data_IF_522873639878
#
_entry.id   IF_522873639878
#
_cell.length_a   1.000
_cell.length_b   1.000
_cell.length_c   1.000
_cell.angle_alpha   90.00
_cell.angle_beta   90.00
_cell.angle_gamma   90.00
#
_symmetry.space_group_name_H-M   'P 1'
#
loop_
_entity.id
_entity.type
_entity.pdbx_description
1 polymer ?
#
# COMPACT_ATOMS: atom_id res chain seq x y z
N UNK A 1 -28.61 -7.87 -24.82
CA UNK A 1 -29.20 -7.52 -23.12
C UNK A 1 -28.15 -7.88 -21.84
N UNK A 2 -27.79 -6.54 -20.79
CA UNK A 2 -27.01 -7.07 -20.01
C UNK A 2 -28.43 -6.82 -18.65
N UNK A 3 -28.20 -8.10 -17.87
CA UNK A 3 -28.73 -8.24 -17.29
C UNK A 3 -28.47 -7.54 -15.48
N UNK A 4 -28.88 -6.44 -15.71
CA UNK A 4 -28.84 -6.19 -14.23
C UNK A 4 -29.54 -6.47 -12.97
N UNK A 5 -28.77 -7.10 -11.92
CA UNK A 5 -29.50 -8.16 -10.75
C UNK A 5 -30.15 -6.90 -10.57
N UNK A 6 -31.13 -7.02 -9.89
CA UNK A 6 -32.12 -6.60 -8.27
C UNK A 6 -31.02 -6.23 -7.10
N UNK A 7 -31.57 -5.05 -6.80
CA UNK A 7 -30.87 -4.36 -5.62
C UNK A 7 -31.45 -5.62 -4.34
N UNK A 8 -30.44 -5.78 -4.18
CA UNK A 8 -30.23 -6.80 -2.84
C UNK A 8 -29.65 -6.05 -1.25
N UNK A 9 -30.33 -5.89 -0.14
CA UNK A 9 -29.70 -4.98 0.81
C UNK A 9 -28.84 -6.07 1.93
N UNK A 10 -28.47 -7.26 1.30
CA UNK A 10 -27.32 -8.11 1.86
C UNK A 10 -26.15 -7.43 0.95
N UNK A 11 -25.98 -7.09 -0.06
CA UNK A 11 -25.08 -6.26 -0.76
C UNK A 11 -23.99 -5.75 -0.45
N UNK A 12 -24.66 -4.33 0.45
CA UNK A 12 -23.93 -3.70 0.74
C UNK A 12 -23.13 -3.71 2.40
N UNK A 13 -23.79 -4.27 2.81
CA UNK A 13 -23.40 -4.98 4.32
C UNK A 13 -22.16 -6.27 3.57
N UNK A 14 -22.03 -7.23 2.57
CA UNK A 14 -21.05 -8.26 1.83
C UNK A 14 -19.70 -7.12 1.08
N UNK A 15 -20.15 -6.13 0.64
CA UNK A 15 -19.10 -5.26 0.34
C UNK A 15 -18.63 -4.62 1.14
N UNK A 16 -19.30 -3.68 2.37
CA UNK A 16 -18.61 -2.94 3.36
C UNK A 16 -17.26 -4.11 4.67
N UNK A 17 -17.88 -5.22 4.23
CA UNK A 17 -17.16 -6.31 5.16
C UNK A 17 -15.72 -6.70 3.77
N UNK A 18 -16.08 -7.29 2.71
CA UNK A 18 -14.75 -6.93 1.89
C UNK A 18 -13.88 -5.57 1.73
N UNK A 19 -14.48 -4.55 1.84
CA UNK A 19 -13.84 -3.58 1.96
C UNK A 19 -12.52 -3.28 3.15
N UNK A 20 -13.20 -3.37 4.25
CA UNK A 20 -12.88 -3.14 5.49
C UNK A 20 -11.68 -4.39 5.64
N UNK A 21 -11.49 -5.59 4.83
CA UNK A 21 -10.34 -6.38 5.11
C UNK A 21 -9.36 -6.14 4.05
N UNK A 22 -9.85 -5.67 3.27
CA UNK A 22 -8.88 -5.15 2.09
C UNK A 22 -8.18 -4.16 2.58
N UNK A 23 -8.89 -3.02 3.49
CA UNK A 23 -8.65 -1.58 3.87
C UNK A 23 -6.87 -2.05 5.09
N UNK A 24 -7.96 -3.01 5.95
CA UNK A 24 -6.87 -3.58 6.52
C UNK A 24 -5.52 -4.15 6.24
N UNK A 25 -5.87 -5.10 4.88
CA UNK A 25 -4.42 -5.01 4.66
C UNK A 25 -3.63 -4.08 4.11
N UNK A 26 -4.07 -3.30 3.65
CA UNK A 26 -3.37 -2.21 3.00
C UNK A 26 -2.75 -1.58 4.34
N UNK A 27 -3.20 -0.95 5.29
CA UNK A 27 -2.57 -0.77 6.38
C UNK A 27 -1.81 -1.36 7.21
N UNK A 28 -1.25 -2.55 7.11
CA UNK A 28 -0.49 -4.03 7.51
C UNK A 28 1.10 -3.84 6.33
N UNK A 29 0.13 -3.47 5.10
CA UNK A 29 1.50 -3.77 4.12
C UNK A 29 1.88 -2.10 4.03
N UNK A 30 1.70 -1.07 4.38
CA UNK A 30 2.11 0.57 4.13
C UNK A 30 3.17 -0.02 5.74
N UNK A 31 2.05 -0.36 6.72
CA UNK A 31 3.15 -0.08 8.56
C UNK A 31 4.54 -1.13 7.71
N UNK A 32 4.67 -2.23 7.15
CA UNK A 32 5.64 -2.69 6.45
C UNK A 32 6.47 -2.46 5.87
N UNK A 33 6.17 -1.75 4.87
CA UNK A 33 6.48 -1.04 3.78
C UNK A 33 7.81 0.48 4.81
N UNK A 34 7.00 1.03 5.62
CA UNK A 34 7.64 2.11 6.38
C UNK A 34 8.80 1.52 7.24
N UNK A 35 9.29 0.75 7.82
CA UNK A 35 9.94 -0.01 8.20
C UNK A 35 11.14 -0.26 7.25
N UNK A 36 10.65 -1.12 6.37
CA UNK A 36 11.95 -1.34 5.51
C UNK A 36 11.96 -0.15 4.93
N UNK A 37 11.82 0.93 4.20
CA UNK A 37 12.45 1.68 4.11
C UNK A 37 13.11 2.64 4.55
N UNK A 38 12.95 2.30 6.10
CA UNK A 38 13.55 2.73 7.10
C UNK A 38 14.92 2.23 7.56
N UNK A 39 15.12 1.39 6.83
CA UNK A 39 16.31 0.07 7.10
C UNK A 39 17.10 0.02 6.08
N UNK A 40 16.14 0.56 4.50
CA UNK A 40 16.92 0.25 3.61
C UNK A 40 17.84 1.74 3.67
N UNK A 41 17.44 2.87 3.59
CA UNK A 41 17.69 4.39 4.08
C UNK A 41 19.09 4.26 5.05
N UNK A 42 19.07 3.25 6.55
CA UNK A 42 20.03 3.32 7.13
C UNK A 42 21.01 2.58 6.22
N UNK A 43 21.02 1.94 5.77
CA UNK A 43 21.86 1.25 4.89
C UNK A 43 22.78 1.53 3.24
N UNK A 44 21.91 2.35 2.97
CA UNK A 44 22.01 2.64 1.41
C UNK A 44 23.28 3.97 1.88
N UNK A 45 24.72 3.78 1.30
CA UNK A 45 25.97 4.60 1.15
C UNK A 45 25.45 5.76 0.58
N UNK A 46 25.05 5.94 -0.94
CA UNK A 46 24.87 6.84 -1.04
C UNK A 46 23.98 7.71 -1.03
N UNK A 47 24.13 8.98 -0.65
CA UNK A 47 23.16 10.06 0.37
C UNK A 47 22.40 10.75 -0.21
N UNK A 48 22.17 10.66 -2.37
CA UNK A 48 21.24 10.89 -2.63
C UNK A 48 19.90 9.79 -2.69
N UNK A 49 20.52 8.80 -3.14
CA UNK A 49 19.45 7.26 -2.78
C UNK A 49 18.95 7.02 -1.29
N UNK A 50 19.66 7.55 -0.19
CA UNK A 50 19.06 7.30 0.98
C UNK A 50 17.55 8.43 1.35
N UNK A 51 18.30 9.88 0.65
CA UNK A 51 17.27 10.82 0.62
C UNK A 51 16.25 10.62 -0.09
N UNK A 52 16.08 9.74 -1.58
CA UNK A 52 14.82 9.14 -2.30
C UNK A 52 14.36 7.70 -1.28
N UNK A 53 14.83 7.36 -0.42
CA UNK A 53 14.42 6.39 0.13
C UNK A 53 13.56 6.47 0.74
N UNK A 54 13.81 7.76 1.91
CA UNK A 54 13.21 8.61 2.80
C UNK A 54 12.05 9.81 2.52
N UNK A 55 12.42 9.97 1.09
CA UNK A 55 10.60 10.66 -0.06
C UNK A 55 9.49 9.72 -0.18
N UNK A 56 10.09 8.20 -0.12
CA UNK A 56 9.13 7.38 -0.77
C UNK A 56 8.59 6.47 0.76
N UNK A 57 9.51 6.59 2.03
CA UNK A 57 9.17 6.18 3.55
C UNK A 57 8.02 7.21 3.91
N UNK A 58 7.99 9.11 3.54
CA UNK A 58 7.31 9.61 4.05
C UNK A 58 5.69 9.52 3.40
N UNK A 59 6.10 8.78 1.98
CA UNK A 59 4.84 8.54 0.91
C UNK A 59 3.98 7.39 1.52
N UNK A 60 4.47 6.45 1.86
CA UNK A 60 3.72 5.32 2.77
C UNK A 60 3.34 5.75 4.10
N UNK A 61 3.85 6.82 4.56
CA UNK A 61 3.30 6.87 6.23
C UNK A 61 2.20 7.75 5.65
N UNK A 62 1.79 8.59 4.56
CA UNK A 62 0.50 9.03 4.22
C UNK A 62 -0.25 8.02 3.70
N UNK A 63 0.35 7.08 2.94
CA UNK A 63 -1.49 6.04 2.75
C UNK A 63 -1.71 5.42 3.97
N UNK A 64 -0.89 5.11 4.54
CA UNK A 64 -1.03 4.47 5.92
C UNK A 64 -1.82 4.81 6.56
N UNK A 65 -1.53 6.17 7.12
CA UNK A 65 -2.94 7.42 7.59
C UNK A 65 -3.98 7.11 6.72
N UNK A 66 -4.43 7.60 5.62
CA UNK A 66 -5.08 7.66 4.89
C UNK A 66 -6.14 6.15 4.75
N UNK A 67 -5.47 5.27 4.98
CA UNK A 67 -6.35 3.80 4.85
C UNK A 67 -6.95 4.00 6.23
N UNK A 68 -6.14 4.28 7.46
CA UNK A 68 -6.73 4.12 9.01
C UNK A 68 -7.41 5.19 9.11
N UNK A 69 -7.86 6.27 8.80
CA UNK A 69 -8.75 6.77 8.57
C UNK A 69 -10.12 6.43 8.24
N UNK A 70 -10.12 5.55 7.24
CA UNK A 70 -10.93 4.78 6.37
C UNK A 70 -11.54 3.69 7.16
N UNK A 71 -10.53 2.84 7.82
CA UNK A 71 -10.76 1.78 7.73
C UNK A 71 -11.66 1.91 9.66
N UNK A 72 -10.99 3.04 9.93
CA UNK A 72 -11.63 3.52 11.80
C UNK A 72 -13.02 4.01 11.50
N UNK A 73 -13.23 4.48 10.25
CA UNK A 73 -14.72 5.18 9.99
C UNK A 73 -15.71 3.93 9.39
N UNK A 74 -15.39 3.00 8.93
CA UNK A 74 -15.80 1.81 8.03
C UNK A 74 -16.44 0.97 9.77
N UNK A 75 -15.47 0.78 10.17
CA UNK A 75 -15.13 -0.75 11.00
C UNK A 75 -15.79 0.03 12.87
N UNK A 76 -15.40 1.00 12.58
CA UNK A 76 -15.79 1.76 13.97
C UNK A 76 -15.30 1.29 15.52
N UNK A 77 -14.02 0.49 14.65
CA UNK A 77 -12.81 0.32 15.60
C UNK A 77 -11.52 0.46 14.98
N UNK A 78 -10.10 0.42 15.85
CA UNK A 78 -8.66 0.41 15.08
C UNK A 78 -8.90 -0.94 14.34
N UNK A 79 -7.96 -0.82 13.62
CA UNK A 79 -7.47 -2.18 12.94
C UNK A 79 -6.41 -3.01 13.90
N UNK A 80 -6.08 -4.18 13.68
CA UNK A 80 -4.49 -4.77 14.32
C UNK A 80 -3.77 -4.81 13.46
N UNK A 81 -3.01 -3.54 13.93
CA UNK A 81 -1.61 -3.22 13.40
C UNK A 81 -0.59 -4.75 13.13
N UNK A 82 -0.01 -5.05 12.27
CA UNK A 82 0.88 -6.05 12.39
C UNK A 82 2.13 -5.85 11.27
N UNK A 83 3.42 -6.63 11.65
CA UNK A 83 4.56 -6.90 10.35
C UNK A 83 3.90 -8.20 9.92
N UNK A 84 3.61 -7.68 8.29
CA UNK A 84 3.06 -9.00 7.57
C UNK A 84 4.34 -9.73 6.78
N UNK A 85 5.14 -8.75 6.60
CA UNK A 85 6.56 -8.86 5.56
C UNK A 85 8.10 -8.61 5.96
N UNK A 86 8.47 -9.28 6.76
CA UNK A 86 9.96 -8.87 7.04
C UNK A 86 11.03 -8.00 6.14
N UNK A 87 11.26 -7.29 6.04
CA UNK A 87 12.21 -6.75 5.44
C UNK A 87 13.49 -7.63 5.50
N UNK A 88 13.81 -7.68 4.19
CA UNK A 88 15.52 -8.85 5.09
C UNK A 88 16.70 -7.65 5.29
N UNK A 89 17.67 -8.65 5.55
CA UNK A 89 19.01 -8.07 6.59
C UNK A 89 20.01 -7.61 5.30
N UNK A 90 20.01 -8.10 4.32
CA UNK A 90 21.29 -7.75 2.89
C UNK A 90 20.62 -6.28 2.12
N UNK A 91 20.91 -5.72 1.67
CA UNK A 91 20.46 -4.19 1.52
C UNK A 91 19.90 -4.71 -0.53
N UNK A 92 20.86 -5.62 -1.19
CA UNK A 92 20.28 -6.46 -2.12
C UNK A 92 18.74 -6.62 -2.30
N UNK A 93 18.75 -7.74 -1.44
CA UNK A 93 17.81 -8.65 -0.92
C UNK A 93 16.61 -7.47 -0.78
N UNK A 94 16.61 -6.42 0.07
CA UNK A 94 15.92 -5.35 0.91
C UNK A 94 15.34 -4.15 -0.89
N UNK A 95 16.60 -4.58 -1.46
CA UNK A 95 15.67 -3.73 -2.84
C UNK A 95 15.17 -4.65 -3.80
N UNK A 96 15.43 -5.59 -3.76
CA UNK A 96 14.76 -6.36 -4.82
C UNK A 96 13.22 -6.78 -4.03
N UNK A 97 13.26 -6.98 -3.27
CA UNK A 97 11.99 -7.16 -1.74
C UNK A 97 10.83 -6.09 -2.10
N UNK A 98 11.53 -4.75 -2.03
CA UNK A 98 10.25 -3.17 -1.81
C UNK A 98 10.34 -3.59 -3.66
N UNK A 99 10.55 -3.15 -4.59
CA UNK A 99 10.55 -3.46 -5.55
C UNK A 99 9.47 -4.68 -5.99
N UNK A 100 9.53 -5.77 -5.56
CA UNK A 100 8.43 -6.55 -5.88
C UNK A 100 7.21 -6.32 -4.85
N UNK A 101 7.43 -5.53 -3.31
CA UNK A 101 6.34 -5.47 -2.64
C UNK A 101 5.47 -3.98 -3.46
N UNK A 102 6.27 -2.74 -3.85
CA UNK A 102 5.65 -2.21 -4.40
C UNK A 102 4.78 -2.82 -5.79
N UNK A 103 5.25 -3.46 -7.04
CA UNK A 103 4.66 -4.00 -7.96
C UNK A 103 3.17 -4.90 -7.53
N UNK A 104 3.18 -5.66 -6.55
CA UNK A 104 2.11 -6.58 -6.21
C UNK A 104 1.52 -5.41 -5.46
N UNK A 105 1.38 -4.48 -4.85
CA UNK A 105 0.54 -3.23 -4.12
C UNK A 105 0.21 -2.73 -5.10
N UNK A 106 0.40 -2.43 -6.55
CA UNK A 106 -0.11 -1.25 -7.30
C UNK A 106 -1.34 -2.36 -7.89
N UNK A 107 -1.50 -3.74 -7.86
CA UNK A 107 -2.50 -4.26 -8.78
C UNK A 107 -3.57 -4.86 -7.27
N UNK A 108 -3.07 -4.89 -6.27
CA UNK A 108 -3.93 -4.70 -4.76
C UNK A 108 -4.63 -3.43 -5.16
N UNK A 109 -4.13 -2.69 -4.56
CA UNK A 109 -4.36 -1.21 -5.00
C UNK A 109 -5.63 -0.64 -5.86
N UNK A 110 -5.18 -0.83 -7.32
CA UNK A 110 -6.04 -0.94 -8.02
C UNK A 110 -7.33 -1.53 -8.40
N UNK A 111 -7.10 -3.16 -7.89
CA UNK A 111 -8.19 -3.70 -7.43
C UNK A 111 -9.53 -3.46 -6.30
N UNK A 112 -8.77 -3.14 -5.30
CA UNK A 112 -9.34 -2.04 -4.47
C UNK A 112 -10.14 -1.34 -4.67
N UNK A 113 -10.16 0.13 -5.47
CA UNK A 113 -10.39 0.80 -6.08
C UNK A 113 -11.58 0.72 -7.04
N UNK A 114 -11.56 -0.42 -7.80
CA UNK A 114 -12.12 -0.61 -8.54
C UNK A 114 -13.65 -1.06 -7.98
N UNK A 115 -13.53 -1.85 -6.82
CA UNK A 115 -14.80 -2.86 -6.43
C UNK A 115 -15.21 -1.52 -4.75
N UNK A 116 -14.78 -0.75 -4.72
CA UNK A 116 -14.78 0.56 -3.77
C UNK A 116 -16.00 1.00 -4.06
N UNK A 117 -16.97 1.32 -3.55
CA UNK A 117 -18.53 2.80 -4.14
C UNK A 117 -18.13 3.88 -3.64
N UNK A 118 -17.62 4.17 -2.04
CA UNK A 118 -17.47 5.26 -1.60
C UNK A 118 -16.48 6.16 -2.53
N UNK A 119 -16.47 7.59 -3.20
CA UNK A 119 -15.30 7.91 -4.54
C UNK A 119 -14.12 8.27 -3.71
N UNK A 120 -14.01 8.98 -2.28
CA UNK A 120 -12.65 8.96 -1.81
C UNK A 120 -11.87 8.09 -1.56
N UNK A 121 -12.68 6.95 -1.61
CA UNK A 121 -11.58 5.63 -0.86
C UNK A 121 -11.32 5.20 -2.10
N UNK A 122 -12.32 5.19 -3.21
CA UNK A 122 -11.63 5.25 -5.02
C UNK A 122 -10.42 5.82 -5.30
N UNK A 123 -10.56 7.00 -4.95
CA UNK A 123 -9.53 7.83 -5.70
C UNK A 123 -8.38 7.50 -4.83
N UNK A 124 -8.33 7.17 -3.06
CA UNK A 124 -7.27 7.58 -2.57
C UNK A 124 -6.35 6.34 -2.61
N UNK A 125 -7.03 5.21 -3.29
CA UNK A 125 -6.36 4.01 -3.54
C UNK A 125 -5.66 3.90 -4.91
N UNK A 126 -6.44 5.05 -5.85
CA UNK A 126 -5.90 4.74 -7.45
C UNK A 126 -4.81 6.07 -6.97
N UNK A 127 -4.73 6.91 -6.20
CA UNK A 127 -3.84 7.92 -6.03
C UNK A 127 -2.21 7.25 -5.22
N UNK A 128 -2.42 6.06 -4.77
CA UNK A 128 -1.57 5.33 -3.64
C UNK A 128 -1.00 4.07 -4.70
N UNK A 129 -1.80 3.46 -5.65
CA UNK A 129 -1.22 3.03 -6.89
C UNK A 129 -0.51 3.42 -7.52
N UNK A 130 -0.81 4.87 -7.98
CA UNK A 130 0.06 5.53 -9.08
C UNK A 130 1.70 5.94 -8.21
N UNK A 131 1.32 6.53 -7.16
CA UNK A 131 2.63 6.47 -6.29
C UNK A 131 3.86 5.37 -5.52
N UNK A 132 2.82 4.07 -5.63
CA UNK A 132 3.70 2.61 -5.56
C UNK A 132 4.27 2.63 -6.74
N UNK A 133 3.41 2.50 -8.03
CA UNK A 133 4.21 2.52 -9.66
C UNK A 133 5.52 3.06 -9.70
N UNK A 134 5.74 4.47 -9.14
CA UNK A 134 6.31 5.14 -8.87
C UNK A 134 7.75 4.49 -7.75
N UNK A 135 7.20 4.32 -7.07
CA UNK A 135 8.39 3.64 -6.22
C UNK A 135 9.15 2.65 -6.65
N UNK A 136 8.41 1.45 -7.49
CA UNK A 136 8.77 0.84 -8.09
C UNK A 136 9.59 0.55 -8.79
N UNK A 137 9.55 2.12 -10.20
CA UNK A 137 10.81 2.00 -10.66
C UNK A 137 12.06 3.05 -10.08
N UNK A 138 11.97 3.57 -8.89
CA UNK A 138 13.10 4.15 -8.24
C UNK A 138 13.50 2.65 -7.22
N UNK A 139 12.95 1.70 -6.72
CA UNK A 139 13.82 0.62 -6.16
C UNK A 139 14.18 0.02 -7.37
N UNK A 140 13.81 -0.12 -8.95
CA UNK A 140 14.76 -0.65 -9.62
C UNK A 140 16.15 0.13 -10.39
N UNK A 141 15.62 1.00 -10.38
CA UNK A 141 16.83 2.65 -10.71
C UNK A 141 17.53 2.27 -9.43
N UNK A 142 17.91 1.71 -8.10
CA UNK A 142 18.61 1.41 -7.11
C UNK A 142 19.66 0.51 -7.12
N UNK A 143 18.70 -0.48 -7.95
CA UNK A 143 19.22 -2.40 -8.32
C UNK A 143 20.20 -1.72 -9.00
N UNK A 144 20.19 -0.91 -10.51
CA UNK A 144 21.06 -0.75 -11.19
C UNK A 144 22.28 0.09 -10.77
N UNK A 145 22.56 0.94 -9.89
CA UNK A 145 23.44 1.79 -9.22
C UNK A 145 23.93 1.03 -8.15
N UNK A 146 23.96 0.05 -8.02
CA UNK A 146 25.57 -0.71 -7.13
C UNK A 146 26.63 -1.25 -7.61
#
# INVERSE_FOLDING_TARGET
MWHVPPYNPAFPARQNSRLIKDIGKAINGEHSAVICYQKLAQMAANPEIKKQILEIRQDEIRHFNTFLAFYTSLAGRKPDIKITEPCPAQYQAGLEFAFKDEQETVDFYLETSDHAQDRKIKEAFKRAAADEQNHAVWFLYFMTKQ
#
